data_IF_702455563290
#
_entry.id   IF_702455563290
#
_cell.length_a   1.000
_cell.length_b   1.000
_cell.length_c   1.000
_cell.angle_alpha   90.00
_cell.angle_beta   90.00
_cell.angle_gamma   90.00
#
_symmetry.space_group_name_H-M   'P 1'
#
loop_
_entity.id
_entity.type
_entity.pdbx_description
1 polymer ?
#
# COMPACT_ATOMS: atom_id res chain seq x y z
N UNK A 1 -5.62 6.71 -6.91
CA UNK A 1 -5.24 6.58 -5.46
C UNK A 1 -5.68 8.25 -5.61
N UNK A 2 -6.43 8.97 -4.92
CA UNK A 2 -6.49 10.50 -4.68
C UNK A 2 -5.67 10.97 -3.68
N UNK A 3 -5.29 12.36 -3.56
CA UNK A 3 -4.39 13.06 -3.01
C UNK A 3 -4.91 13.18 -1.07
N UNK A 4 -6.04 12.75 -1.06
CA UNK A 4 -7.40 12.48 0.24
C UNK A 4 -6.45 11.49 0.82
N UNK A 5 -6.90 10.17 -0.23
CA UNK A 5 -6.47 8.87 0.21
C UNK A 5 -5.29 8.82 0.60
N UNK A 6 -4.20 9.49 -0.09
CA UNK A 6 -3.00 9.57 0.39
C UNK A 6 -3.04 9.64 2.09
N UNK A 7 -3.20 11.07 1.90
CA UNK A 7 -2.82 11.73 3.44
C UNK A 7 -3.99 10.95 4.49
N UNK A 8 -4.76 10.06 4.41
CA UNK A 8 -5.20 9.39 4.96
C UNK A 8 -4.34 8.23 5.54
N UNK A 9 -3.49 7.74 4.60
CA UNK A 9 -2.78 6.97 4.69
C UNK A 9 -1.50 7.71 5.75
N UNK A 10 -1.06 7.98 5.49
CA UNK A 10 -0.03 9.38 6.38
C UNK A 10 -0.71 9.36 7.68
N UNK A 11 -1.65 9.57 8.02
CA UNK A 11 -2.25 10.34 9.25
C UNK A 11 -2.12 8.69 10.15
N UNK A 12 -2.84 7.72 9.27
CA UNK A 12 -2.87 6.54 10.19
C UNK A 12 -1.83 5.92 10.58
N UNK A 13 -0.59 6.47 10.02
CA UNK A 13 0.86 5.69 10.08
C UNK A 13 1.72 6.38 11.14
N UNK A 14 1.33 8.23 11.11
CA UNK A 14 1.73 8.93 12.34
C UNK A 14 0.85 8.65 13.32
N UNK A 15 0.08 8.21 14.00
CA UNK A 15 -0.90 7.42 15.07
C UNK A 15 -0.38 5.97 15.20
N UNK A 16 0.55 5.54 14.50
CA UNK A 16 1.61 4.29 15.26
C UNK A 16 2.69 4.27 16.25
N UNK A 17 2.97 3.70 16.94
CA UNK A 17 4.16 3.57 17.56
C UNK A 17 5.44 2.91 16.78
N UNK A 18 6.35 3.82 16.95
CA UNK A 18 7.71 3.55 16.12
C UNK A 18 7.95 1.98 15.77
N UNK A 19 7.62 1.39 16.85
CA UNK A 19 7.63 -0.42 16.68
C UNK A 19 7.09 -0.57 15.61
N UNK A 20 5.94 -0.55 15.37
CA UNK A 20 4.69 -0.94 14.96
C UNK A 20 5.10 -0.08 13.22
N UNK A 21 5.39 1.01 13.25
CA UNK A 21 5.61 1.89 11.92
C UNK A 21 6.96 1.38 11.29
N UNK A 22 7.92 0.77 12.25
CA UNK A 22 9.07 0.16 11.49
C UNK A 22 8.79 -1.55 11.33
N UNK A 23 7.67 -2.04 11.50
CA UNK A 23 6.75 -3.48 11.40
C UNK A 23 6.33 -2.97 10.17
N UNK A 24 5.16 -1.97 9.74
CA UNK A 24 4.47 -1.53 8.61
C UNK A 24 4.78 -1.25 7.19
N UNK A 25 6.44 -0.82 7.52
CA UNK A 25 7.25 -0.08 6.61
C UNK A 25 8.46 -1.10 6.34
N UNK A 26 8.89 -2.04 6.79
CA UNK A 26 9.74 -3.29 6.69
C UNK A 26 9.80 -3.81 5.49
N UNK A 27 8.68 -4.09 4.70
CA UNK A 27 8.47 -4.22 3.65
C UNK A 27 7.39 -4.05 2.71
N UNK A 28 7.16 -4.07 1.14
CA UNK A 28 5.77 -3.80 0.55
C UNK A 28 4.85 -4.98 0.79
N UNK A 29 4.66 -6.06 1.71
CA UNK A 29 4.21 -6.97 1.95
C UNK A 29 3.42 -6.54 3.28
N UNK A 30 4.27 -6.24 3.84
CA UNK A 30 3.95 -6.06 5.31
C UNK A 30 3.21 -4.47 5.47
N UNK A 31 3.92 -3.57 4.37
CA UNK A 31 2.68 -2.55 4.28
C UNK A 31 0.93 -3.08 3.61
N UNK A 32 1.23 -3.62 2.52
CA UNK A 32 0.24 -4.23 2.04
C UNK A 32 -0.68 -4.95 3.06
N UNK A 33 -0.04 -6.02 4.11
CA UNK A 33 -0.83 -6.80 4.98
C UNK A 33 -1.56 -5.36 6.00
N UNK A 34 -1.06 -4.50 6.96
CA UNK A 34 -1.43 -2.94 7.06
C UNK A 34 -2.50 -2.57 6.65
N UNK A 35 -2.23 -2.47 5.21
CA UNK A 35 -3.43 -1.74 4.52
C UNK A 35 -4.53 -2.38 4.13
N UNK A 36 -4.72 -4.56 4.05
CA UNK A 36 -5.76 -4.97 4.03
C UNK A 36 -6.18 -4.54 5.29
N UNK A 37 -5.62 -4.78 6.48
CA UNK A 37 -6.25 -4.40 8.35
C UNK A 37 -6.99 -3.01 8.27
N UNK A 38 -6.16 -2.29 7.89
CA UNK A 38 -6.60 -0.75 8.38
C UNK A 38 -7.93 0.20 7.20
N UNK A 39 -7.00 -0.61 6.15
CA UNK A 39 -7.64 0.56 4.75
C UNK A 39 -8.30 -0.68 3.82
N UNK A 40 -9.00 -1.63 3.63
CA UNK A 40 -8.99 -2.22 2.68
C UNK A 40 -9.40 -1.31 1.07
N UNK A 41 -9.75 -0.56 0.96
CA UNK A 41 -10.53 0.39 -0.02
C UNK A 41 -9.49 0.70 -0.46
N UNK A 42 -8.25 1.28 0.42
CA UNK A 42 -6.91 1.81 -0.51
C UNK A 42 -5.69 0.49 -0.77
N UNK A 43 -5.92 -0.61 0.06
CA UNK A 43 -5.42 -1.55 -0.45
C UNK A 43 -5.69 -2.68 -1.89
N UNK A 44 -7.06 -2.17 -1.98
CA UNK A 44 -7.54 -2.64 -3.35
C UNK A 44 -6.93 -1.81 -4.65
N UNK A 45 -7.14 -0.63 -4.08
CA UNK A 45 -6.06 0.55 -5.27
C UNK A 45 -5.05 0.01 -5.26
N UNK A 46 -3.82 0.01 -4.34
CA UNK A 46 -2.40 -0.51 -4.25
C UNK A 46 -2.27 -1.69 -5.20
N UNK A 47 -2.93 -2.59 -4.50
CA UNK A 47 -2.65 -4.42 -5.33
C UNK A 47 -3.28 -4.07 -7.02
N UNK A 48 -3.93 -3.36 -7.17
CA UNK A 48 -4.97 -3.10 -8.16
C UNK A 48 -3.69 -2.36 -9.63
N UNK A 49 -3.22 -1.34 -8.71
CA UNK A 49 -2.33 -0.87 -9.38
C UNK A 49 -0.84 -1.50 -9.64
N UNK A 50 -0.44 -2.23 -8.89
CA UNK A 50 0.70 -3.43 -8.88
C UNK A 50 0.57 -4.27 -9.86
N UNK A 51 -0.44 -4.90 -9.99
CA UNK A 51 -1.34 -5.96 -10.89
C UNK A 51 -1.37 -5.23 -12.10
N UNK A 52 -1.42 -3.92 -12.53
CA UNK A 52 -1.70 -3.37 -13.47
C UNK A 52 0.05 -3.03 -14.31
N UNK A 53 0.90 -2.67 -13.53
CA UNK A 53 2.41 -2.84 -13.69
C UNK A 53 2.84 -4.38 -14.14
N UNK A 54 2.38 -5.44 -13.75
CA UNK A 54 2.88 -6.40 -13.85
C UNK A 54 2.18 -6.83 -14.91
N UNK A 55 1.44 -6.65 -15.48
CA UNK A 55 0.68 -6.83 -16.88
C UNK A 55 1.46 -6.15 -17.57
N UNK A 56 2.07 -4.81 -17.40
CA UNK A 56 2.56 -4.09 -18.53
C UNK A 56 3.74 -4.46 -18.64
N UNK A 57 4.88 -4.97 -17.69
CA UNK A 57 6.10 -5.20 -17.73
C UNK A 57 6.20 -6.51 -18.66
N UNK A 58 5.08 -7.81 -18.53
CA UNK A 58 5.02 -8.88 -18.63
C UNK A 58 4.71 -8.38 -20.29
N UNK A 59 3.58 -7.56 -20.90
CA UNK A 59 3.41 -7.41 -22.81
C UNK A 59 4.65 -6.88 -22.83
N UNK A 60 5.62 -5.94 -22.20
CA UNK A 60 6.70 -5.46 -22.46
C UNK A 60 7.49 -6.58 -23.08
N UNK A 61 8.06 -7.79 -22.56
CA UNK A 61 8.81 -8.40 -22.59
C UNK A 61 8.19 -10.04 -23.54
N UNK A 62 7.02 -9.70 -24.03
CA UNK A 62 6.05 -10.77 -24.93
C UNK A 62 6.04 -10.87 -26.20
#
# INVERSE_FOLDING_TARGET
MTDEEKRRVVELLDELDRSELDKVLASVDAFGNWLYDKLYSIYCKVRDALRSLWQSIRNFFS
#
